data_IF_210247582297
#
_entry.id   IF_210247582297
#
_cell.length_a   1.000
_cell.length_b   1.000
_cell.length_c   1.000
_cell.angle_alpha   90.00
_cell.angle_beta   90.00
_cell.angle_gamma   90.00
#
_symmetry.space_group_name_H-M   'P 1'
#
loop_
_entity.id
_entity.type
_entity.pdbx_description
1 polymer ?
#
# COMPACT_ATOMS: atom_id res chain seq x y z
N UNK A 1 -17.61 1.98 3.54
CA UNK A 1 -17.88 0.88 4.16
C UNK A 1 -17.28 1.50 5.40
N UNK A 2 -17.81 1.16 6.75
CA UNK A 2 -17.96 1.47 7.87
C UNK A 2 -17.20 1.44 8.88
N UNK A 3 -16.40 2.22 10.25
CA UNK A 3 -16.06 1.23 11.19
C UNK A 3 -16.96 0.38 11.99
N UNK A 4 -16.45 -0.51 12.58
CA UNK A 4 -17.57 -1.47 13.44
C UNK A 4 -16.63 -1.36 14.78
N UNK A 5 -17.22 -0.68 15.72
CA UNK A 5 -16.75 -0.82 17.60
C UNK A 5 -17.93 -1.74 17.84
N UNK A 6 -16.89 -2.48 18.97
CA UNK A 6 -17.81 -3.72 19.34
C UNK A 6 -18.38 -3.00 21.23
N UNK A 7 -19.25 -3.86 21.78
CA UNK A 7 -19.37 -3.46 23.51
C UNK A 7 -18.37 -3.81 24.27
N UNK A 8 -17.52 -3.26 25.37
CA UNK A 8 -16.67 -3.49 25.84
C UNK A 8 -16.58 -4.83 26.91
N UNK A 9 -17.56 -5.58 26.45
CA UNK A 9 -17.40 -6.92 27.46
C UNK A 9 -15.91 -7.33 27.90
N UNK A 10 -15.03 -7.32 27.50
CA UNK A 10 -13.68 -7.81 27.65
C UNK A 10 -12.57 -6.72 27.38
N UNK A 11 -11.51 -6.75 28.29
CA UNK A 11 -10.42 -5.94 28.03
C UNK A 11 -9.78 -5.70 26.67
N UNK A 12 -10.43 -6.83 25.57
CA UNK A 12 -9.54 -7.12 24.53
C UNK A 12 -10.59 -6.31 23.55
N UNK A 13 -11.86 -6.29 23.99
CA UNK A 13 -12.73 -5.63 23.05
C UNK A 13 -12.84 -4.33 23.42
N UNK A 14 -12.83 -4.06 24.12
CA UNK A 14 -13.13 -2.28 25.14
C UNK A 14 -12.30 -1.50 24.27
N UNK A 15 -11.30 -1.74 23.83
CA UNK A 15 -10.66 -0.55 22.23
C UNK A 15 -11.04 -1.02 20.91
N UNK A 16 -11.69 -2.00 20.35
CA UNK A 16 -11.62 -2.94 19.47
C UNK A 16 -12.36 -2.04 18.41
N UNK A 17 -11.61 -1.21 17.26
CA UNK A 17 -12.49 -0.82 16.28
C UNK A 17 -11.96 -1.70 14.49
N UNK A 18 -12.56 -2.11 13.90
CA UNK A 18 -12.50 -3.21 12.90
C UNK A 18 -13.07 -2.10 11.78
N UNK A 19 -12.89 -2.88 10.85
CA UNK A 19 -13.53 -2.10 9.46
C UNK A 19 -14.52 -3.36 9.22
N UNK A 20 -15.97 -2.82 8.61
CA UNK A 20 -16.83 -3.46 8.58
C UNK A 20 -16.30 -4.26 7.28
N UNK A 21 -16.80 -5.62 7.11
CA UNK A 21 -16.50 -6.35 5.30
C UNK A 21 -17.71 -7.24 5.18
N UNK A 22 -19.03 -6.72 6.18
CA UNK A 22 -20.48 -7.77 5.17
C UNK A 22 -20.48 -7.48 3.67
N UNK A 23 -20.00 -6.33 2.97
CA UNK A 23 -20.18 -6.11 1.45
C UNK A 23 -19.29 -7.07 0.96
N UNK A 24 -18.50 -7.55 1.61
CA UNK A 24 -17.27 -8.42 0.93
C UNK A 24 -17.71 -9.22 1.07
N UNK A 25 -16.81 -10.37 -0.47
CA UNK A 25 -17.51 -11.80 -0.48
C UNK A 25 -16.48 -12.71 0.94
N UNK A 26 -17.84 -13.31 1.29
CA UNK A 26 -17.11 -14.47 2.56
C UNK A 26 -16.62 -15.60 2.01
N UNK A 27 -16.74 -16.14 0.66
CA UNK A 27 -16.24 -17.44 0.45
C UNK A 27 -14.77 -17.65 0.04
N UNK A 28 -14.39 -18.51 -0.87
CA UNK A 28 -12.72 -19.08 -0.94
C UNK A 28 -12.69 -17.85 -2.27
N UNK A 29 -11.19 -17.58 -2.11
CA UNK A 29 -10.65 -16.69 -3.30
C UNK A 29 -10.47 -17.65 -4.67
N UNK A 30 -10.25 -17.43 -6.12
CA UNK A 30 -10.35 -17.87 -7.19
C UNK A 30 -9.59 -18.67 -7.07
N UNK A 31 -9.61 -19.78 -7.03
CA UNK A 31 -7.95 -21.01 -6.94
C UNK A 31 -6.65 -21.26 -8.26
N UNK A 32 -7.62 -20.50 -9.09
CA UNK A 32 -6.02 -20.50 -10.30
C UNK A 32 -5.43 -19.06 -10.65
N UNK A 33 -6.09 -17.90 -9.50
CA UNK A 33 -5.47 -17.12 -9.05
C UNK A 33 -4.71 -16.75 -7.86
N UNK A 34 -4.50 -17.85 -7.10
CA UNK A 34 -3.84 -17.86 -5.83
C UNK A 34 -2.74 -18.70 -5.57
N UNK A 35 -1.58 -18.88 -4.89
CA UNK A 35 -0.47 -19.43 -4.89
C UNK A 35 -0.06 -19.42 -3.43
N UNK A 36 0.17 -20.35 -3.18
CA UNK A 36 1.17 -20.81 -1.85
C UNK A 36 2.07 -19.37 -1.31
N UNK A 37 2.36 -18.90 0.09
CA UNK A 37 2.72 -18.24 0.34
C UNK A 37 3.75 -18.83 1.44
N UNK A 38 5.35 -18.86 1.06
CA UNK A 38 6.41 -19.25 1.59
C UNK A 38 6.38 -17.96 2.73
N UNK A 39 6.99 -18.16 3.91
CA UNK A 39 7.73 -17.00 5.18
C UNK A 39 9.02 -17.39 5.58
N UNK A 40 9.72 -16.78 5.07
CA UNK A 40 10.84 -16.58 5.88
C UNK A 40 11.71 -16.01 7.52
N UNK A 41 10.37 -15.80 7.68
CA UNK A 41 10.78 -15.01 9.53
C UNK A 41 11.27 -13.69 9.32
N UNK A 42 11.36 -13.11 8.54
CA UNK A 42 12.56 -12.08 8.24
C UNK A 42 13.71 -11.89 7.85
N UNK A 43 14.45 -13.50 7.76
CA UNK A 43 15.43 -14.11 7.19
C UNK A 43 15.87 -13.93 5.86
N UNK A 44 17.48 -13.66 5.51
CA UNK A 44 17.78 -13.30 4.30
C UNK A 44 18.11 -14.68 3.83
N UNK A 45 18.69 -14.95 2.29
CA UNK A 45 19.78 -16.05 2.04
C UNK A 45 20.58 -17.07 2.90
N UNK A 46 21.15 -16.24 3.63
CA UNK A 46 22.06 -16.86 4.62
C UNK A 46 21.40 -16.79 5.92
N UNK A 47 19.90 -17.06 5.95
CA UNK A 47 19.37 -17.53 7.39
C UNK A 47 19.63 -16.89 8.63
N UNK A 48 19.99 -15.05 8.11
CA UNK A 48 20.21 -14.19 8.97
C UNK A 48 19.20 -13.22 9.80
N UNK A 49 18.75 -12.64 10.51
CA UNK A 49 17.65 -11.92 10.55
C UNK A 49 18.37 -10.42 9.64
N UNK A 50 18.05 -10.03 8.68
CA UNK A 50 17.07 -8.50 8.44
C UNK A 50 16.24 -8.09 8.49
N UNK A 51 15.34 -8.11 8.41
CA UNK A 51 14.37 -7.86 9.10
C UNK A 51 13.59 -7.98 11.02
N UNK A 52 13.67 -7.61 11.39
CA UNK A 52 13.08 -7.95 12.71
C UNK A 52 11.64 -7.44 12.99
N UNK A 53 11.07 -8.42 13.55
CA UNK A 53 9.86 -8.71 14.30
C UNK A 53 8.61 -9.00 13.14
N UNK A 54 9.45 -9.59 12.42
CA UNK A 54 8.02 -10.39 11.39
C UNK A 54 8.74 -11.94 11.87
N UNK A 55 7.02 -12.76 11.71
CA UNK A 55 7.47 -14.38 12.30
C UNK A 55 5.79 -14.80 12.49
N UNK A 56 5.96 -15.68 12.52
CA UNK A 56 4.22 -16.58 12.32
C UNK A 56 3.17 -16.00 12.00
N UNK A 57 1.87 -15.83 12.48
CA UNK A 57 1.04 -15.40 11.83
C UNK A 57 -0.19 -16.72 10.92
N UNK A 58 -1.29 -16.20 10.64
CA UNK A 58 -2.27 -17.14 10.28
C UNK A 58 -1.70 -17.60 8.91
N UNK A 59 -1.57 -18.71 8.41
CA UNK A 59 -1.25 -19.29 6.77
C UNK A 59 -2.12 -18.36 5.81
N UNK A 60 -1.63 -17.82 5.02
CA UNK A 60 -1.90 -17.06 3.65
C UNK A 60 -1.68 -17.51 2.25
N UNK A 61 -2.71 -17.30 1.88
CA UNK A 61 -2.96 -17.77 0.27
C UNK A 61 -2.10 -16.21 -0.27
N UNK A 62 -1.44 -16.04 -1.33
CA UNK A 62 -0.86 -15.08 -2.10
C UNK A 62 -2.26 -14.89 -3.72
N UNK A 63 -2.66 -13.68 -3.50
CA UNK A 63 -3.62 -13.13 -4.83
C UNK A 63 -2.85 -12.75 -5.72
N UNK A 64 -2.73 -13.54 -7.00
CA UNK A 64 -1.84 -12.99 -8.27
C UNK A 64 -2.80 -11.49 -8.94
N UNK A 65 -2.29 -10.49 -8.43
CA UNK A 65 -2.53 -9.23 -9.01
C UNK A 65 -2.78 -8.53 -10.06
N UNK A 66 -3.24 -8.53 -10.92
CA UNK A 66 -2.92 -7.35 -12.38
C UNK A 66 -2.88 -6.07 -12.32
N UNK A 67 -1.39 -5.77 -11.71
CA UNK A 67 -1.24 -4.61 -11.88
C UNK A 67 -0.94 -3.67 -13.02
N UNK A 68 -0.43 -4.78 -14.51
CA UNK A 68 -0.05 -4.68 -15.97
C UNK A 68 -1.30 -3.90 -16.76
N UNK A 69 -2.50 -4.04 -15.94
CA UNK A 69 -3.48 -4.47 -16.89
C UNK A 69 -3.88 -4.57 -18.56
N UNK A 70 -3.03 -5.67 -19.08
CA UNK A 70 -2.15 -6.39 -20.35
C UNK A 70 -3.47 -5.94 -21.19
N UNK A 71 -5.04 -6.62 -20.63
CA UNK A 71 -5.78 -6.83 -21.80
C UNK A 71 -6.42 -5.50 -22.07
N UNK A 72 -5.88 -4.81 -23.48
CA UNK A 72 -6.20 -3.61 -23.52
C UNK A 72 -7.73 -3.77 -24.76
N UNK A 73 -8.16 -3.02 -24.39
CA UNK A 73 -9.82 -2.29 -25.09
C UNK A 73 -10.86 -3.71 -25.23
N UNK A 74 -10.19 -4.49 -24.10
CA UNK A 74 -11.01 -6.03 -23.47
C UNK A 74 -12.07 -5.52 -22.78
N UNK A 75 -13.65 -5.33 -22.45
CA UNK A 75 -14.14 -4.96 -21.50
C UNK A 75 -14.43 -5.92 -20.19
N UNK A 76 -14.34 -6.13 -18.97
CA UNK A 76 -14.31 -6.74 -18.04
C UNK A 76 -15.98 -6.17 -17.13
N UNK A 77 -16.38 -7.32 -16.16
CA UNK A 77 -17.35 -7.44 -15.34
C UNK A 77 -17.08 -7.43 -14.24
N UNK A 78 -16.90 -6.39 -13.12
CA UNK A 78 -16.71 -7.03 -12.02
C UNK A 78 -17.80 -7.81 -11.19
N UNK A 79 -17.07 -9.30 -10.46
CA UNK A 79 -17.77 -10.01 -10.38
C UNK A 79 -18.12 -10.17 -8.62
N UNK A 80 -17.28 -9.72 -8.38
CA UNK A 80 -17.29 -10.03 -6.55
C UNK A 80 -15.75 -8.77 -6.05
N UNK A 81 -16.30 -8.15 -4.60
CA UNK A 81 -14.72 -7.30 -4.48
C UNK A 81 -14.71 -8.57 -2.63
N UNK A 82 -12.97 -8.53 -2.58
CA UNK A 82 -12.69 -9.87 -1.82
C UNK A 82 -12.02 -8.89 -0.73
N UNK A 83 -11.94 -9.91 -0.02
CA UNK A 83 -10.40 -8.68 1.16
C UNK A 83 -9.38 -9.95 0.95
N UNK A 84 -8.51 -9.16 0.78
CA UNK A 84 -7.23 -9.82 0.93
C UNK A 84 -5.74 -9.77 2.01
N UNK A 85 -5.33 -10.62 2.62
CA UNK A 85 -4.96 -10.67 3.67
C UNK A 85 -3.68 -10.08 3.64
N UNK A 86 -2.98 -10.11 2.27
CA UNK A 86 -1.50 -9.83 2.08
C UNK A 86 -1.51 -8.03 1.68
N UNK A 87 -2.76 -7.41 1.66
CA UNK A 87 -2.56 -6.11 1.52
C UNK A 87 -3.52 -5.27 2.47
N UNK A 88 -3.87 -4.07 1.95
CA UNK A 88 -4.73 -3.18 3.06
C UNK A 88 -5.71 -2.78 2.59
N UNK A 89 -5.59 -2.75 0.86
CA UNK A 89 -6.40 -2.49 -0.25
C UNK A 89 -7.79 -3.73 -0.42
N UNK A 90 -8.81 -3.40 -0.39
CA UNK A 90 -9.70 -4.68 -1.09
C UNK A 90 -9.67 -5.29 -2.58
N UNK A 91 -9.86 -6.10 -3.24
CA UNK A 91 -9.42 -6.64 -4.59
C UNK A 91 -10.71 -6.88 -4.87
N UNK A 92 -10.58 -6.39 -6.12
CA UNK A 92 -11.75 -7.26 -7.13
C UNK A 92 -11.96 -7.92 -8.52
N UNK A 93 -12.47 -9.15 -8.11
CA UNK A 93 -11.99 -10.36 -9.39
C UNK A 93 -13.35 -9.89 -11.06
N UNK A 94 -12.34 -9.82 -11.88
CA UNK A 94 -12.86 -9.06 -12.92
C UNK A 94 -13.14 -10.44 -13.54
N UNK A 95 -14.17 -10.58 -14.38
CA UNK A 95 -14.35 -11.74 -15.90
C UNK A 95 -14.38 -10.86 -16.96
N UNK A 96 -12.98 -10.78 -17.59
CA UNK A 96 -13.35 -10.49 -19.05
C UNK A 96 -14.02 -11.37 -19.71
N UNK A 97 -14.60 -10.04 -20.73
CA UNK A 97 -15.48 -10.21 -22.09
C UNK A 97 -15.22 -11.85 -23.18
N UNK A 98 -14.08 -12.02 -23.15
CA UNK A 98 -13.31 -13.63 -23.22
C UNK A 98 -13.62 -14.63 -22.41
N UNK A 99 -14.64 -14.70 -20.95
CA UNK A 99 -14.24 -15.32 -19.72
C UNK A 99 -13.00 -15.53 -18.83
N UNK A 100 -11.86 -14.88 -19.17
CA UNK A 100 -10.47 -15.19 -18.31
C UNK A 100 -11.08 -14.16 -17.02
N UNK A 101 -10.70 -14.79 -16.06
CA UNK A 101 -10.67 -13.99 -14.14
C UNK A 101 -9.24 -13.33 -14.20
N UNK A 102 -9.54 -12.19 -13.78
CA UNK A 102 -8.04 -11.54 -12.70
C UNK A 102 -8.60 -10.47 -11.63
N UNK A 103 -8.01 -11.02 -10.96
CA UNK A 103 -7.68 -9.56 -10.30
C UNK A 103 -7.05 -8.10 -10.28
N UNK A 104 -7.95 -7.21 -9.91
CA UNK A 104 -7.42 -6.31 -9.85
C UNK A 104 -8.22 -5.00 -8.37
N UNK A 105 -6.95 -4.07 -8.13
CA UNK A 105 -6.74 -3.06 -6.85
C UNK A 105 -8.44 -2.95 -7.07
N UNK A 106 -9.21 -2.80 -6.11
CA UNK A 106 -10.46 -2.56 -6.00
C UNK A 106 -10.23 -1.40 -5.52
N UNK A 107 -10.89 -0.05 -6.80
CA UNK A 107 -10.88 1.46 -6.23
C UNK A 107 -11.86 1.91 -5.19
N UNK A 108 -12.38 2.98 -5.06
CA UNK A 108 -13.04 3.34 -3.92
C UNK A 108 -14.53 3.61 -5.23
N UNK A 109 -15.71 3.49 -4.79
CA UNK A 109 -17.35 3.47 -5.50
C UNK A 109 -17.43 2.30 -6.42
N UNK A 110 -16.36 1.30 -6.42
CA UNK A 110 -16.62 -0.03 -7.29
C UNK A 110 -17.31 -0.95 -6.63
N UNK A 111 -18.57 -1.21 -7.42
CA UNK A 111 -19.75 -2.04 -7.51
C UNK A 111 -19.41 -3.58 -8.25
N UNK A 112 -20.41 -4.11 -7.55
CA UNK A 112 -20.16 -5.26 -8.37
C UNK A 112 -21.66 -5.51 -9.70
N UNK A 113 -21.37 -5.62 -11.00
CA UNK A 113 -21.51 -5.40 -12.00
C UNK A 113 -21.18 -4.50 -12.51
N UNK A 114 -20.34 -3.33 -12.08
CA UNK A 114 -19.87 -2.71 -12.38
C UNK A 114 -18.81 -2.96 -14.00
N UNK A 115 -18.90 -2.39 -15.10
CA UNK A 115 -17.64 -2.84 -16.19
C UNK A 115 -16.49 -1.58 -16.38
N UNK A 116 -15.62 -2.19 -16.16
CA UNK A 116 -14.01 -1.69 -16.07
C UNK A 116 -13.25 -1.88 -17.72
N UNK A 117 -12.32 -1.12 -18.03
CA UNK A 117 -11.80 -1.70 -19.34
C UNK A 117 -10.42 -1.06 -19.25
N UNK A 118 -9.08 -1.75 -19.92
CA UNK A 118 -8.22 -1.07 -19.96
C UNK A 118 -7.65 -0.47 -21.86
N UNK A 119 -7.44 0.47 -21.52
CA UNK A 119 -7.20 1.35 -23.29
C UNK A 119 -6.29 2.48 -23.16
N UNK A 120 -6.31 3.15 -24.65
CA UNK A 120 -5.41 4.05 -24.68
C UNK A 120 -6.38 5.01 -24.48
N UNK A 121 -7.42 5.55 -24.42
CA UNK A 121 -8.65 6.26 -24.31
C UNK A 121 -10.23 5.69 -23.79
N UNK A 122 -9.88 5.75 -22.77
CA UNK A 122 -11.43 5.27 -21.82
C UNK A 122 -12.02 6.56 -21.28
N UNK A 123 -13.25 6.05 -20.41
CA UNK A 123 -14.07 7.02 -19.87
C UNK A 123 -13.51 7.37 -18.60
N UNK A 124 -13.28 8.33 -17.74
CA UNK A 124 -12.88 8.68 -16.85
C UNK A 124 -14.13 8.10 -15.43
N UNK A 125 -13.99 6.45 -15.38
CA UNK A 125 -14.94 5.26 -14.21
C UNK A 125 -13.97 5.35 -13.30
N UNK A 126 -13.97 4.65 -12.45
CA UNK A 126 -13.17 3.83 -11.38
C UNK A 126 -12.92 2.64 -11.80
N UNK A 127 -11.68 2.30 -11.65
CA UNK A 127 -11.18 1.18 -12.07
C UNK A 127 -11.38 0.99 -13.48
N UNK A 128 -11.13 1.89 -14.89
CA UNK A 128 -10.77 2.27 -15.96
C UNK A 128 -8.93 2.43 -15.70
N UNK A 129 -8.36 1.58 -16.28
CA UNK A 129 -6.71 2.24 -17.01
C UNK A 129 -6.47 2.79 -17.85
N UNK A 130 -5.45 3.70 -17.94
CA UNK A 130 -5.67 4.67 -19.45
C UNK A 130 -3.54 4.61 -19.03
N UNK A 131 -2.87 5.49 -20.04
CA UNK A 131 -1.91 6.05 -19.68
C UNK A 131 -1.63 7.60 -19.67
N UNK A 132 -1.46 8.48 -18.78
CA UNK A 132 -1.45 10.20 -18.76
C UNK A 132 -1.49 10.39 -20.11
N UNK A 133 -1.07 10.12 -21.09
CA UNK A 133 -1.51 11.17 -22.33
C UNK A 133 -2.62 10.71 -23.13
N UNK A 134 -3.48 9.97 -22.89
CA UNK A 134 -4.99 9.67 -22.92
C UNK A 134 -5.91 10.41 -21.89
N UNK A 135 -5.21 10.72 -20.58
CA UNK A 135 -6.14 11.22 -19.12
C UNK A 135 -6.23 12.74 -19.23
N UNK A 136 -7.42 12.90 -18.84
CA UNK A 136 -7.62 14.69 -18.47
C UNK A 136 -6.99 14.86 -17.37
N UNK A 137 -5.80 16.37 -17.27
CA UNK A 137 -5.53 16.90 -15.77
C UNK A 137 -6.79 16.97 -14.82
N UNK A 138 -5.96 17.22 -13.55
CA UNK A 138 -7.40 16.95 -12.10
C UNK A 138 -7.41 15.71 -12.02
N UNK A 139 -7.52 14.29 -12.82
CA UNK A 139 -7.77 13.09 -12.36
C UNK A 139 -6.73 12.67 -11.11
N UNK A 140 -8.29 11.79 -10.62
CA UNK A 140 -7.74 11.13 -9.61
C UNK A 140 -6.98 9.92 -9.85
N UNK A 141 -5.93 9.25 -9.39
CA UNK A 141 -5.85 8.14 -10.09
C UNK A 141 -4.84 7.40 -9.00
N UNK A 142 -4.85 5.97 -9.20
CA UNK A 142 -3.91 4.69 -8.29
C UNK A 142 -3.13 3.96 -9.29
N UNK A 143 -2.36 2.87 -8.43
CA UNK A 143 -1.90 1.83 -9.62
C UNK A 143 -0.95 2.65 -10.55
N UNK A 144 -0.07 3.38 -10.19
CA UNK A 144 0.85 4.33 -11.16
C UNK A 144 2.02 3.29 -11.98
N UNK A 145 1.94 3.62 -13.09
CA UNK A 145 3.37 2.74 -13.22
C UNK A 145 4.26 3.73 -13.19
N UNK A 146 5.97 3.27 -13.24
CA UNK A 146 7.17 4.32 -13.13
C UNK A 146 7.92 3.80 -14.13
N UNK A 147 7.29 2.76 -15.52
CA UNK A 147 7.92 2.82 -16.34
C UNK A 147 6.91 1.77 -17.16
N UNK A 148 6.89 2.15 -18.24
CA UNK A 148 5.87 2.01 -19.21
C UNK A 148 5.91 0.10 -19.47
N UNK A 149 4.61 -0.62 -19.33
CA UNK A 149 4.47 -2.15 -19.11
C UNK A 149 5.13 -2.74 -17.73
N UNK A 150 5.90 -1.93 -16.87
CA UNK A 150 6.29 -2.85 -15.56
C UNK A 150 5.21 -2.86 -14.93
N UNK A 151 4.11 -2.80 -14.75
CA UNK A 151 2.92 -2.53 -13.61
C UNK A 151 3.05 -1.26 -12.57
N UNK A 152 1.43 -1.23 -12.53
CA UNK A 152 1.60 -0.19 -11.09
C UNK A 152 2.72 -0.40 -9.67
N UNK A 153 3.21 0.71 -9.47
CA UNK A 153 4.15 0.83 -8.45
C UNK A 153 3.73 1.91 -7.61
N UNK A 154 3.37 3.19 -7.50
CA UNK A 154 2.96 3.87 -6.56
C UNK A 154 1.33 3.95 -6.61
N UNK A 155 1.11 4.31 -5.25
CA UNK A 155 -0.76 4.47 -4.82
C UNK A 155 -1.23 3.12 -4.92
N UNK A 156 -1.19 1.88 -4.17
CA UNK A 156 -1.63 0.71 -4.18
C UNK A 156 -2.33 0.58 -2.59
N UNK A 157 -1.10 1.02 -1.89
CA UNK A 157 -1.79 0.81 -0.50
C UNK A 157 -3.38 1.42 -0.17
N UNK A 158 -4.07 0.85 1.07
CA UNK A 158 -6.06 1.38 1.15
C UNK A 158 -5.96 3.05 1.23
N UNK A 159 -6.58 3.86 1.02
CA UNK A 159 -7.35 5.31 0.65
C UNK A 159 -5.92 6.10 0.11
N UNK A 160 -4.79 5.38 -0.57
CA UNK A 160 -3.80 6.17 -1.14
C UNK A 160 -4.49 6.28 -2.75
N UNK A 161 -3.76 7.96 -3.42
CA UNK A 161 -4.14 8.19 -4.68
C UNK A 161 -3.34 9.30 -4.93
N UNK A 162 -2.90 9.49 -6.38
CA UNK A 162 -2.33 10.35 -6.80
C UNK A 162 -3.62 11.31 -7.57
N UNK A 163 -2.71 12.89 -7.55
CA UNK A 163 -3.70 13.51 -8.77
C UNK A 163 -2.58 13.57 -10.02
N UNK A 164 -3.53 13.89 -10.77
CA UNK A 164 -2.54 13.78 -12.18
C UNK A 164 -2.99 15.53 -12.46
N UNK A 165 -1.61 16.09 -12.44
CA UNK A 165 -1.61 17.87 -12.28
C UNK A 165 -1.53 18.81 -13.59
N UNK A 166 -0.59 17.85 -14.49
CA UNK A 166 -0.13 18.02 -15.75
C UNK A 166 0.70 17.71 -16.91
N UNK A 167 0.75 18.11 -17.81
CA UNK A 167 2.18 17.66 -18.79
C UNK A 167 3.16 18.42 -19.38
N UNK A 168 4.16 18.04 -19.13
CA UNK A 168 5.79 18.92 -19.74
C UNK A 168 6.22 17.39 -20.15
N UNK A 169 6.93 18.20 -21.32
CA UNK A 169 8.03 17.42 -22.11
C UNK A 169 8.16 16.00 -22.51
N UNK A 170 6.75 15.24 -22.46
CA UNK A 170 6.90 13.88 -22.62
C UNK A 170 6.29 13.10 -20.89
N UNK A 171 6.14 13.98 -19.94
CA UNK A 171 5.81 13.32 -19.10
C UNK A 171 4.83 14.01 -18.05
N UNK A 172 3.85 13.25 -17.29
CA UNK A 172 2.86 13.47 -16.50
C UNK A 172 3.54 13.61 -15.14
N UNK A 173 3.15 14.79 -14.53
CA UNK A 173 3.05 15.59 -13.14
C UNK A 173 1.94 15.50 -12.17
N UNK A 174 2.82 13.82 -11.57
CA UNK A 174 1.85 13.62 -10.41
C UNK A 174 2.05 14.10 -9.08
N UNK A 175 0.99 14.65 -8.03
CA UNK A 175 0.71 15.31 -6.94
C UNK A 175 0.62 13.47 -5.89
N UNK A 176 1.18 12.96 -5.18
CA UNK A 176 0.91 12.14 -4.30
C UNK A 176 0.26 12.80 -3.27
N UNK A 177 -0.27 11.90 -2.63
CA UNK A 177 -0.76 11.79 -0.78
C UNK A 177 0.04 12.43 0.01
N UNK A 178 1.09 12.06 -0.34
CA UNK A 178 2.45 12.73 0.68
C UNK A 178 2.58 13.88 0.53
N UNK A 179 2.23 15.03 -0.70
CA UNK A 179 2.09 16.16 -1.17
C UNK A 179 3.45 16.17 -1.93
N UNK A 180 4.29 15.29 -2.48
CA UNK A 180 5.60 14.94 -3.09
C UNK A 180 4.96 15.55 -4.77
N UNK A 181 5.45 16.27 -4.97
CA UNK A 181 5.00 16.42 -6.89
C UNK A 181 6.73 15.60 -7.56
N UNK A 182 5.89 15.02 -8.58
CA UNK A 182 6.70 14.05 -9.04
C UNK A 182 6.30 13.49 -10.84
N UNK A 183 7.14 13.45 -11.76
CA UNK A 183 7.48 13.10 -12.82
C UNK A 183 7.25 11.97 -13.36
N UNK A 184 6.67 10.98 -14.26
CA UNK A 184 6.05 9.89 -14.29
C UNK A 184 5.77 10.54 -16.26
N UNK A 185 6.48 9.13 -17.13
CA UNK A 185 6.78 9.29 -18.42
C UNK A 185 5.12 9.24 -18.98
N UNK A 186 4.59 10.19 -20.05
CA UNK A 186 2.93 9.79 -20.20
C UNK A 186 2.56 8.57 -20.71
N UNK A 187 3.16 7.62 -20.90
CA UNK A 187 2.96 6.38 -21.75
C UNK A 187 2.51 5.46 -20.25
N UNK A 188 2.80 5.74 -19.39
CA UNK A 188 2.90 5.04 -17.97
C UNK A 188 1.13 4.64 -17.74
N UNK A 189 0.69 3.88 -17.40
CA UNK A 189 -0.60 3.02 -17.40
C UNK A 189 -0.55 4.01 -15.70
N UNK A 190 -1.96 4.04 -15.99
CA UNK A 190 -2.65 4.07 -14.13
C UNK A 190 -4.04 3.47 -14.46
N UNK A 191 -4.94 3.85 -12.87
CA UNK A 191 -5.78 3.58 -12.96
C UNK A 191 -6.59 4.61 -12.30
N UNK A 192 -7.76 4.84 -12.93
CA UNK A 192 -8.44 6.01 -12.09
C UNK A 192 -9.56 5.57 -11.35
N UNK A 193 -9.76 6.50 -9.97
CA UNK A 193 -9.76 6.92 -8.80
C UNK A 193 -9.28 6.26 -7.57
N UNK A 194 -9.70 6.90 -6.49
CA UNK A 194 -8.40 6.25 -5.64
C UNK A 194 -8.71 4.80 -4.58
N UNK A 195 -8.11 4.02 -4.10
CA UNK A 195 -7.67 3.03 -3.41
C UNK A 195 -8.79 2.39 -2.32
N UNK A 196 -9.33 1.98 -2.44
CA UNK A 196 -10.66 1.36 -1.05
C UNK A 196 -9.99 1.49 -0.02
N UNK A 197 -11.26 1.24 0.81
CA UNK A 197 -10.72 1.05 2.50
C UNK A 197 -9.77 2.28 2.67
N UNK A 198 -10.27 3.44 2.72
CA UNK A 198 -9.44 4.55 3.17
C UNK A 198 -9.23 4.66 4.67
N UNK A 199 -10.68 3.89 5.75
CA UNK A 199 -10.26 3.88 6.95
C UNK A 199 -9.49 2.79 8.06
N UNK A 200 -8.72 2.27 6.85
CA UNK A 200 -7.62 1.02 7.11
C UNK A 200 -6.74 1.64 8.46
N UNK A 201 -6.57 2.80 8.46
CA UNK A 201 -5.29 3.77 9.40
C UNK A 201 -6.24 3.56 10.89
N UNK A 202 -7.52 3.68 10.81
CA UNK A 202 -8.48 3.72 11.78
C UNK A 202 -8.81 2.68 12.85
N UNK A 203 -8.12 1.34 12.38
CA UNK A 203 -8.54 0.22 13.09
C UNK A 203 -7.39 0.41 14.66
N UNK A 204 -7.96 -0.47 15.19
CA UNK A 204 -7.58 -0.28 16.61
C UNK A 204 -7.96 -2.05 16.92
N UNK A 205 -6.63 -2.66 17.13
CA UNK A 205 -6.62 -4.44 17.28
C UNK A 205 -7.10 -5.01 18.81
N UNK A 206 -6.93 -3.98 19.26
CA UNK A 206 -7.55 -3.83 20.74
C UNK A 206 -6.97 -4.81 21.66
N UNK A 207 -5.98 -6.01 21.33
CA UNK A 207 -5.07 -6.99 21.97
C UNK A 207 -4.09 -7.66 20.93
N UNK A 208 -2.82 -7.62 21.61
CA UNK A 208 -1.62 -7.76 20.81
C UNK A 208 -1.58 -9.33 20.31
N UNK A 209 -2.82 -10.15 20.70
CA UNK A 209 -2.84 -11.68 19.97
C UNK A 209 -2.96 -11.00 18.65
N UNK A 210 -4.01 -10.31 17.93
CA UNK A 210 -4.74 -10.05 16.46
C UNK A 210 -3.06 -9.46 15.76
N UNK A 211 -1.81 -8.90 16.76
CA UNK A 211 -0.91 -8.41 15.88
C UNK A 211 -0.03 -9.63 15.46
N UNK A 212 -0.37 -10.52 16.20
CA UNK A 212 0.39 -11.71 16.63
C UNK A 212 0.07 -12.55 15.65
N UNK A 213 -1.20 -12.63 15.24
CA UNK A 213 -1.86 -13.53 13.95
C UNK A 213 -1.51 -12.59 12.59
N UNK A 214 -1.50 -11.34 12.06
CA UNK A 214 -0.85 -11.10 11.32
C UNK A 214 0.66 -11.00 10.86
N UNK A 215 1.26 -11.75 11.76
CA UNK A 215 2.38 -12.49 11.64
C UNK A 215 3.65 -11.18 12.06
N UNK A 216 3.43 -10.18 13.09
CA UNK A 216 4.14 -9.19 13.89
C UNK A 216 4.47 -9.52 15.11
N UNK A 217 5.67 -9.30 15.39
CA UNK A 217 6.42 -10.39 16.40
C UNK A 217 6.25 -8.74 17.36
N UNK A 218 6.45 -9.05 18.78
CA UNK A 218 6.80 -8.15 19.58
C UNK A 218 7.80 -7.27 19.30
N UNK A 219 8.30 -5.96 20.12
CA UNK A 219 8.62 -5.30 19.88
C UNK A 219 9.65 -4.53 21.19
N UNK A 220 11.04 -4.40 21.41
CA UNK A 220 11.66 -4.40 22.96
C UNK A 220 12.38 -2.89 21.84
N UNK A 221 12.08 -2.16 22.88
CA UNK A 221 12.75 -0.52 22.77
C UNK A 221 14.47 -0.63 22.72
N UNK A 222 14.90 -0.02 22.41
CA UNK A 222 16.27 0.21 22.48
C UNK A 222 17.37 0.64 23.89
N UNK A 223 15.87 1.37 24.82
CA UNK A 223 16.20 2.01 26.24
C UNK A 223 16.08 0.74 27.02
N UNK A 224 15.30 -0.51 27.15
CA UNK A 224 15.12 -1.41 27.46
C UNK A 224 16.07 -2.61 27.16
N UNK A 225 17.25 -2.60 26.44
CA UNK A 225 17.96 -3.24 26.20
C UNK A 225 19.56 -2.97 26.97
N UNK A 226 20.28 -4.03 26.99
CA UNK A 226 21.55 -3.87 27.54
C UNK A 226 22.91 -3.05 26.32
N UNK A 227 23.43 -1.85 26.60
CA UNK A 227 24.56 -1.45 26.34
C UNK A 227 25.26 -2.07 24.86
N UNK A 228 25.34 -3.18 24.96
CA UNK A 228 25.98 -3.65 24.16
C UNK A 228 25.04 -4.52 22.63
N UNK A 229 23.74 -4.11 23.02
CA UNK A 229 22.26 -4.59 22.12
C UNK A 229 22.15 -3.03 21.59
N UNK A 230 21.91 -2.21 21.85
CA UNK A 230 21.56 -1.21 21.20
C UNK A 230 22.60 0.27 22.15
N UNK A 231 22.72 1.36 21.09
CA UNK A 231 23.30 2.60 22.19
C UNK A 231 22.34 3.42 22.86
N UNK A 232 21.21 2.95 23.16
CA UNK A 232 20.42 3.54 23.83
C UNK A 232 20.00 2.89 25.13
N UNK A 233 20.88 1.52 25.47
CA UNK A 233 20.86 0.46 26.35
C UNK A 233 22.01 1.23 27.82
N UNK A 234 21.45 0.08 28.56
CA UNK A 234 22.11 0.65 30.06
C UNK A 234 21.64 1.49 30.94
N UNK A 235 21.76 1.50 31.77
CA UNK A 235 21.53 2.22 33.40
C UNK A 235 20.80 1.26 34.46
N UNK A 236 20.16 2.37 35.13
CA UNK A 236 19.66 1.31 36.52
C UNK A 236 18.40 2.25 36.44
N UNK A 237 17.19 1.28 36.29
CA UNK A 237 15.69 1.36 36.04
C UNK A 237 15.16 1.84 35.15
N UNK A 238 14.46 3.17 35.13
CA UNK A 238 13.86 4.09 34.24
C UNK A 238 14.97 5.07 33.64
N UNK A 239 15.82 4.40 32.69
CA UNK A 239 16.82 5.66 32.17
C UNK A 239 15.95 6.09 30.61
N UNK A 240 16.23 7.58 30.56
CA UNK A 240 16.34 7.64 29.51
C UNK A 240 17.24 7.63 28.22
N UNK A 241 17.12 8.03 27.08
CA UNK A 241 17.94 7.29 26.24
C UNK A 241 19.13 8.12 25.72
N UNK A 242 19.50 9.30 26.63
CA UNK A 242 21.04 9.54 26.85
C UNK A 242 21.26 10.68 25.72
N UNK A 243 21.15 10.33 24.43
CA UNK A 243 21.32 10.69 23.17
C UNK A 243 20.44 10.46 22.52
N UNK A 244 20.57 11.68 20.99
CA UNK A 244 19.48 12.00 19.93
C UNK A 244 18.98 10.56 19.32
N UNK A 245 17.58 10.51 19.10
CA UNK A 245 17.23 8.67 18.91
C UNK A 245 17.88 8.27 17.52
N UNK A 246 18.63 7.22 17.63
CA UNK A 246 19.55 6.19 16.68
C UNK A 246 19.15 5.03 16.81
N UNK A 247 19.08 4.25 15.32
CA UNK A 247 18.80 2.63 15.28
C UNK A 247 20.26 2.29 16.24
N UNK A 248 20.07 0.30 15.85
CA UNK A 248 20.93 -0.20 16.89
C UNK A 248 22.32 0.00 16.23
N UNK A 249 22.18 0.40 14.69
CA UNK A 249 23.82 0.74 14.42
C UNK A 249 23.79 2.39 14.61
N UNK A 250 23.90 2.55 15.25
CA UNK A 250 23.96 4.08 15.66
C UNK A 250 23.18 5.31 14.21
N UNK A 251 22.80 4.93 13.70
CA UNK A 251 22.34 5.79 12.70
C UNK A 251 21.14 6.83 12.97
N UNK A 252 21.11 8.47 12.65
CA UNK A 252 19.82 9.31 13.44
C UNK A 252 18.74 9.06 12.98
N UNK A 253 17.67 8.71 13.95
CA UNK A 253 16.28 8.56 13.38
C UNK A 253 15.62 9.17 12.94
N UNK A 254 15.61 10.86 13.67
CA UNK A 254 15.00 11.78 13.25
C UNK A 254 16.01 12.63 12.39
N UNK A 255 15.18 13.98 11.51
CA UNK A 255 16.12 14.63 11.15
C UNK A 255 16.88 14.30 9.86
N UNK A 256 17.28 13.19 9.79
CA UNK A 256 18.42 12.94 8.67
C UNK A 256 17.98 12.81 7.26
N UNK A 257 18.30 13.12 6.40
CA UNK A 257 18.13 12.86 5.13
C UNK A 257 18.62 11.34 4.69
N UNK A 258 17.90 10.37 4.72
CA UNK A 258 18.48 9.04 4.46
C UNK A 258 18.47 8.56 2.75
N UNK A 259 17.67 9.59 2.17
CA UNK A 259 17.55 9.07 0.29
C UNK A 259 18.84 9.32 0.32
N UNK A 260 19.37 8.55 -0.48
CA UNK A 260 20.90 8.63 -1.44
C UNK A 260 21.00 9.74 -2.69
N UNK A 261 21.52 10.93 -2.31
CA UNK A 261 21.73 12.01 -3.37
C UNK A 261 22.01 11.91 -4.67
N UNK A 262 22.82 10.79 -4.98
CA UNK A 262 23.01 10.38 -6.42
C UNK A 262 21.66 9.60 -7.15
N UNK A 263 20.45 9.23 -6.50
CA UNK A 263 19.64 8.13 -6.91
C UNK A 263 19.31 9.43 -8.23
N UNK A 264 19.41 8.24 -9.34
CA UNK A 264 18.82 8.69 -10.58
C UNK A 264 17.59 9.02 -10.63
N UNK A 265 16.40 8.52 -9.66
CA UNK A 265 15.13 8.71 -9.64
C UNK A 265 15.01 10.36 -8.61
N UNK A 266 16.17 10.71 -8.20
CA UNK A 266 15.79 12.04 -7.94
C UNK A 266 15.26 12.87 -8.99
N UNK A 267 16.18 12.99 -10.03
CA UNK A 267 15.73 13.93 -11.31
C UNK A 267 14.32 13.93 -11.58
N UNK A 268 13.61 12.89 -10.85
CA UNK A 268 12.41 13.07 -11.49
C UNK A 268 11.36 13.40 -9.88
N UNK A 269 11.77 14.38 -9.21
CA UNK A 269 11.08 14.89 -8.18
C UNK A 269 11.13 16.11 -8.43
N UNK A 270 9.91 16.72 -8.86
CA UNK A 270 9.95 18.40 -8.62
C UNK A 270 9.88 19.07 -7.60
N UNK A 271 9.24 18.78 -6.45
CA UNK A 271 9.04 19.33 -5.32
C UNK A 271 8.81 17.87 -4.21
N UNK A 272 10.01 18.01 -3.21
CA UNK A 272 9.88 17.00 -2.30
C UNK A 272 8.84 17.30 -1.16
N UNK A 273 8.28 16.20 -0.54
CA UNK A 273 7.43 16.77 0.41
C UNK A 273 7.34 17.21 2.05
N UNK A 274 8.84 17.46 1.71
CA UNK A 274 9.31 18.24 2.84
C UNK A 274 9.54 19.56 2.36
N UNK A 275 9.47 19.60 1.13
CA UNK A 275 9.90 21.34 0.88
C UNK A 275 9.22 22.08 1.04
N UNK A 276 9.98 23.00 2.66
CA UNK A 276 9.04 24.51 2.73
C UNK A 276 8.50 25.72 1.79
N UNK A 277 7.03 25.65 1.70
CA UNK A 277 6.70 27.30 0.73
C UNK A 277 7.79 27.70 1.15
N UNK A 278 8.47 28.35 -0.10
CA UNK A 278 8.90 30.05 0.02
C UNK A 278 7.91 31.01 0.87
N UNK A 279 7.72 31.48 1.52
CA UNK A 279 6.95 32.30 2.07
C UNK A 279 7.03 33.23 1.34
N UNK A 280 5.36 33.42 0.49
CA UNK A 280 5.06 35.05 0.46
C UNK A 280 6.03 35.77 0.75
#
# INVERSE_FOLDING_TARGET
MALKSYKPTTPGQRGLVLIDRSELWKGRPEKTLTEGLTRNGGRNNTGRITMRRIGGGTKRLYRVIDFRRRKIDVGAVVERLEYDPNRTAFIALLRYDDGELAYILAPQRLAVGDRVIAGAKVDIKPGNAMPFSGMPIGTIVHNIELKPGKGGQIARAAGTYAQFVGRDGGYAQIRLSSGELRLVRQECMATVGAVSNPDNSNQNFGKAGRMRHKGIRPSVRGVAMNPVDHPHGGGEGRTSGGRHPVTPWGKPTKGARTRNRNKASGKLILRARHARKKGR
#
